data_IF_302655786145
#
_entry.id   IF_302655786145
#
_cell.length_a   1.000
_cell.length_b   1.000
_cell.length_c   1.000
_cell.angle_alpha   90.00
_cell.angle_beta   90.00
_cell.angle_gamma   90.00
#
_symmetry.space_group_name_H-M   'P 1'
#
loop_
_entity.id
_entity.type
_entity.pdbx_description
1 polymer ?
#
# COMPACT_ATOMS: atom_id res chain seq x y z
N UNK A 1 32.14 34.56 -11.39
CA UNK A 1 31.49 33.00 -11.09
C UNK A 1 30.24 33.23 -12.24
N UNK A 2 30.71 31.71 -12.81
CA UNK A 2 29.69 31.73 -14.40
C UNK A 2 28.41 32.01 -13.78
N UNK A 3 27.65 32.84 -14.96
CA UNK A 3 25.94 32.85 -14.98
C UNK A 3 25.14 31.87 -15.66
N UNK A 4 25.49 30.52 -14.89
CA UNK A 4 24.76 29.48 -15.91
C UNK A 4 23.24 29.13 -16.05
N UNK A 5 22.56 28.81 -16.93
CA UNK A 5 21.02 28.45 -17.31
C UNK A 5 21.07 27.57 -16.00
N UNK A 6 22.11 26.85 -15.66
CA UNK A 6 21.34 26.09 -15.07
C UNK A 6 21.24 26.44 -13.85
N UNK A 7 22.19 27.14 -12.84
CA UNK A 7 21.75 28.37 -11.74
C UNK A 7 20.81 29.29 -12.01
N UNK A 8 20.42 29.85 -12.80
CA UNK A 8 19.14 30.45 -13.39
C UNK A 8 17.97 29.79 -12.98
N UNK A 9 17.61 28.66 -13.73
CA UNK A 9 16.51 27.86 -13.89
C UNK A 9 16.51 26.91 -12.22
N UNK A 10 17.52 26.85 -11.65
CA UNK A 10 17.29 26.51 -9.99
C UNK A 10 17.30 28.01 -8.86
N UNK A 11 17.54 29.57 -9.24
CA UNK A 11 17.14 30.24 -8.22
C UNK A 11 15.71 30.70 -8.43
N UNK A 12 15.55 31.13 -9.69
CA UNK A 12 14.15 30.98 -10.58
C UNK A 12 12.93 30.31 -10.90
N UNK A 13 12.84 29.38 -10.59
CA UNK A 13 11.70 28.23 -11.10
C UNK A 13 11.11 28.41 -12.28
N UNK A 14 9.89 29.81 -11.85
CA UNK A 14 9.33 30.03 -12.25
C UNK A 14 9.34 30.61 -13.69
N UNK A 15 10.13 31.25 -14.12
CA UNK A 15 10.71 31.90 -15.42
C UNK A 15 10.95 30.53 -16.48
N UNK A 16 10.91 29.11 -15.61
CA UNK A 16 11.15 28.07 -17.09
C UNK A 16 9.79 27.23 -17.00
N UNK A 17 8.60 27.63 -16.83
CA UNK A 17 7.42 26.51 -16.83
C UNK A 17 7.18 25.55 -17.74
N UNK A 18 7.80 26.03 -18.89
CA UNK A 18 7.65 24.82 -19.86
C UNK A 18 8.51 23.64 -19.73
N UNK A 19 9.70 24.04 -18.94
CA UNK A 19 10.81 23.20 -18.73
C UNK A 19 10.61 22.31 -17.63
N UNK A 20 10.05 22.58 -16.72
CA UNK A 20 9.19 22.00 -15.46
C UNK A 20 8.22 20.79 -16.01
N UNK A 21 7.02 21.41 -16.85
CA UNK A 21 6.25 20.71 -17.58
C UNK A 21 6.56 19.76 -18.14
N UNK A 22 7.75 19.26 -18.86
CA UNK A 22 8.42 18.55 -20.13
C UNK A 22 8.94 17.20 -18.89
N UNK A 23 9.80 18.30 -17.80
CA UNK A 23 10.33 17.20 -16.54
C UNK A 23 9.08 16.84 -15.66
N UNK A 24 7.93 17.62 -15.28
CA UNK A 24 6.51 16.81 -14.78
C UNK A 24 6.47 15.86 -15.25
N UNK A 25 6.27 15.62 -16.33
CA UNK A 25 5.28 14.57 -17.51
C UNK A 25 6.28 13.38 -17.74
N UNK A 26 7.39 13.33 -17.73
CA UNK A 26 8.60 12.12 -17.79
C UNK A 26 8.36 12.19 -16.52
N UNK A 27 8.27 12.57 -15.31
CA UNK A 27 8.33 12.04 -13.74
C UNK A 27 6.85 11.42 -13.49
N UNK A 28 5.77 11.70 -14.12
CA UNK A 28 4.15 11.13 -14.38
C UNK A 28 4.69 9.53 -14.86
N UNK A 29 5.34 9.95 -16.32
CA UNK A 29 5.89 8.02 -16.81
C UNK A 29 6.35 7.77 -16.11
N UNK A 30 7.72 7.68 -15.51
CA UNK A 30 8.85 6.79 -14.90
C UNK A 30 7.62 5.99 -13.51
N UNK A 31 6.68 7.08 -12.51
CA UNK A 31 6.41 7.27 -11.99
C UNK A 31 4.84 5.93 -12.49
N UNK A 32 4.15 6.24 -13.45
CA UNK A 32 3.35 5.18 -14.13
C UNK A 32 3.86 3.52 -13.96
N UNK A 33 4.91 3.75 -15.00
CA UNK A 33 5.97 2.75 -15.02
C UNK A 33 6.36 2.08 -13.78
N UNK A 34 6.70 2.44 -12.59
CA UNK A 34 6.79 1.71 -11.35
C UNK A 34 5.64 1.90 -11.26
N UNK A 35 4.67 2.16 -10.65
CA UNK A 35 3.15 1.24 -10.21
C UNK A 35 3.09 0.27 -11.14
N UNK A 36 2.65 0.00 -12.53
CA UNK A 36 2.73 -0.86 -13.32
C UNK A 36 3.89 -2.32 -12.53
N UNK A 37 4.49 -2.04 -12.58
CA UNK A 37 5.66 -2.94 -12.27
C UNK A 37 5.82 -3.45 -10.80
N UNK A 38 5.04 -2.38 -9.40
CA UNK A 38 4.81 -2.97 -8.43
C UNK A 38 3.41 -3.53 -8.49
N UNK A 39 2.45 -4.07 -9.52
CA UNK A 39 1.29 -5.07 -9.77
C UNK A 39 -0.10 -4.18 -9.64
N UNK A 40 0.52 -2.77 -10.49
CA UNK A 40 -1.12 -2.65 -10.34
C UNK A 40 -2.15 -3.25 -11.25
N UNK A 41 -1.21 -3.57 -12.43
CA UNK A 41 -1.96 -4.58 -13.49
C UNK A 41 -1.18 -6.07 -12.87
N UNK A 42 -2.51 -6.76 -12.45
CA UNK A 42 -2.01 -8.33 -11.79
C UNK A 42 -1.19 -9.18 -12.58
N UNK A 43 -0.89 -8.97 -13.50
CA UNK A 43 -0.35 -9.80 -14.28
C UNK A 43 1.68 -9.38 -14.55
N UNK A 44 1.99 -8.44 -14.40
CA UNK A 44 3.68 -8.29 -14.07
C UNK A 44 3.91 -9.06 -12.88
N UNK A 45 4.59 -10.37 -13.76
CA UNK A 45 5.27 -11.84 -13.19
C UNK A 45 6.83 -11.10 -12.65
N UNK A 46 6.91 -11.47 -11.30
CA UNK A 46 8.54 -11.73 -11.20
C UNK A 46 9.92 -12.17 -12.24
N UNK A 47 9.00 -13.01 -13.34
CA UNK A 47 10.06 -13.05 -14.48
C UNK A 47 10.19 -11.87 -15.35
N UNK A 48 8.68 -10.87 -15.39
CA UNK A 48 8.94 -9.85 -16.08
C UNK A 48 9.65 -8.28 -15.70
N UNK A 49 9.87 -8.42 -14.32
CA UNK A 49 10.36 -7.33 -13.80
C UNK A 49 9.92 -6.69 -12.49
N UNK A 50 8.34 -7.33 -12.49
CA UNK A 50 7.59 -6.70 -11.44
C UNK A 50 7.93 -7.68 -10.01
N UNK A 51 6.56 -7.44 -9.30
CA UNK A 51 6.64 -7.70 -7.84
C UNK A 51 5.76 -8.89 -7.77
N UNK A 52 5.23 -9.52 -9.03
CA UNK A 52 4.10 -10.55 -9.13
C UNK A 52 2.60 -10.86 -7.80
N UNK A 53 2.70 -11.32 -7.50
CA UNK A 53 1.64 -11.72 -6.11
C UNK A 53 1.39 -10.86 -5.37
N UNK A 54 2.60 -10.38 -4.84
CA UNK A 54 2.99 -9.64 -3.45
C UNK A 54 2.74 -8.00 -3.72
N UNK A 55 2.90 -7.17 -5.01
CA UNK A 55 2.91 -6.14 -5.39
C UNK A 55 1.57 -5.46 -5.18
N UNK A 56 0.46 -6.11 -5.20
CA UNK A 56 -0.66 -5.42 -4.40
C UNK A 56 -0.53 -5.13 -3.23
N UNK A 57 -0.04 -5.90 -1.85
CA UNK A 57 0.19 -5.72 -1.07
C UNK A 57 1.26 -4.18 -0.95
N UNK A 58 2.49 -3.89 -1.79
CA UNK A 58 3.13 -2.84 -1.58
C UNK A 58 2.31 -1.70 -2.06
N UNK A 59 1.35 -1.88 -3.02
CA UNK A 59 0.19 -0.67 -3.66
C UNK A 59 -0.97 -0.42 -2.72
N UNK A 60 -1.26 -1.31 -1.58
CA UNK A 60 -2.18 -1.36 -1.03
C UNK A 60 -1.76 -0.55 0.65
N UNK A 61 -0.54 -0.91 0.92
CA UNK A 61 -0.13 -0.33 2.51
C UNK A 61 1.14 0.78 1.67
N UNK A 62 0.80 1.70 0.39
CA UNK A 62 2.28 2.81 0.30
C UNK A 62 1.56 3.14 -0.86
N UNK A 63 2.12 4.39 -1.53
CA UNK A 63 1.67 5.29 -2.66
C UNK A 63 3.29 5.77 -3.19
N UNK A 64 3.50 5.64 -5.11
CA UNK A 64 4.42 6.14 -5.35
C UNK A 64 4.26 7.75 -5.83
N UNK A 65 4.80 8.54 -4.77
CA UNK A 65 4.92 10.05 -4.89
C UNK A 65 6.04 10.57 -5.86
N UNK A 66 5.76 11.89 -6.10
CA UNK A 66 6.31 12.62 -7.00
C UNK A 66 6.58 14.05 -6.20
N UNK A 67 7.62 14.51 -5.98
CA UNK A 67 7.79 15.36 -5.01
C UNK A 67 9.03 16.38 -5.93
N UNK A 68 8.71 17.81 -5.71
CA UNK A 68 10.23 18.61 -6.65
C UNK A 68 10.84 18.83 -6.14
N UNK A 69 12.24 18.52 -6.65
CA UNK A 69 13.58 18.68 -5.46
C UNK A 69 14.10 19.53 -6.10
N UNK A 70 15.06 20.34 -6.36
CA UNK A 70 15.96 21.19 -6.97
C UNK A 70 15.34 21.38 -8.09
N UNK A 71 16.39 21.05 -9.50
CA UNK A 71 16.36 21.04 -10.75
C UNK A 71 15.52 20.00 -11.06
N UNK A 72 14.69 19.42 -10.58
CA UNK A 72 13.98 18.18 -11.38
C UNK A 72 12.38 17.89 -10.36
N UNK A 73 12.73 16.24 -10.40
CA UNK A 73 11.49 15.36 -9.39
C UNK A 73 12.34 14.45 -9.08
N UNK A 74 11.63 14.04 -7.47
CA UNK A 74 11.89 12.81 -6.95
C UNK A 74 10.65 12.01 -6.99
N UNK A 75 11.48 11.15 -7.30
CA UNK A 75 9.91 9.98 -7.25
C UNK A 75 10.39 8.77 -6.15
N UNK A 76 9.35 8.74 -5.32
CA UNK A 76 10.18 7.23 -3.90
C UNK A 76 8.37 6.95 -3.24
N UNK A 77 8.41 5.82 -3.00
CA UNK A 77 7.58 5.18 -2.22
C UNK A 77 7.73 5.58 -0.66
N UNK A 78 6.06 6.20 -0.65
CA UNK A 78 5.58 6.04 0.80
C UNK A 78 4.58 5.40 1.33
N UNK A 79 5.38 4.75 2.42
CA UNK A 79 4.88 3.60 3.02
C UNK A 79 3.61 3.70 4.34
N UNK A 80 2.96 4.60 4.31
CA UNK A 80 1.56 4.96 4.95
C UNK A 80 2.20 4.53 6.20
N UNK A 81 3.10 5.01 6.73
CA UNK A 81 3.49 4.78 8.27
C UNK A 81 3.39 3.32 8.74
N UNK A 82 3.07 2.19 8.07
CA UNK A 82 3.41 0.80 7.89
C UNK A 82 5.18 0.45 8.67
N UNK A 83 5.22 -0.57 9.83
CA UNK A 83 6.16 -1.10 10.78
C UNK A 83 6.66 -1.81 9.52
N UNK A 84 6.05 -2.34 8.34
CA UNK A 84 6.89 -3.47 7.54
C UNK A 84 7.34 -3.09 6.28
N UNK A 85 8.81 -3.08 6.27
CA UNK A 85 9.67 -1.76 5.14
C UNK A 85 9.40 -3.11 4.18
N UNK A 86 8.25 -2.60 2.68
CA UNK A 86 7.99 -2.96 1.99
C UNK A 86 9.20 -3.01 0.51
N UNK A 87 10.14 -1.53 0.94
CA UNK A 87 11.21 -2.02 -0.36
C UNK A 87 12.21 -2.60 0.11
N UNK A 88 12.81 -2.65 1.24
CA UNK A 88 13.69 -3.71 1.11
C UNK A 88 13.28 -5.07 1.27
N UNK A 89 12.34 -5.57 1.03
CA UNK A 89 11.25 -6.96 0.70
C UNK A 89 11.65 -6.95 -1.13
N UNK A 90 11.14 -5.58 -1.37
CA UNK A 90 11.00 -5.35 -2.72
C UNK A 90 12.54 -5.92 -3.08
N UNK A 91 13.59 -5.77 -2.47
CA UNK A 91 14.91 -5.58 -2.66
C UNK A 91 15.70 -6.99 -2.55
N UNK A 92 15.29 -7.46 -1.23
CA UNK A 92 15.86 -8.39 -1.11
C UNK A 92 15.46 -9.55 -0.55
N UNK A 93 13.87 -9.69 -0.64
CA UNK A 93 13.14 -10.48 -0.44
C UNK A 93 12.98 -11.06 1.15
N UNK A 94 12.44 -11.97 1.28
CA UNK A 94 11.84 -12.47 2.72
C UNK A 94 11.51 -14.06 2.48
N UNK A 95 12.37 -14.59 3.37
CA UNK A 95 12.29 -16.35 3.28
C UNK A 95 10.55 -16.80 3.80
N UNK A 96 10.41 -17.76 3.46
CA UNK A 96 8.83 -18.57 4.06
C UNK A 96 9.28 -18.87 5.78
N UNK A 97 8.15 -18.48 6.07
CA UNK A 97 7.99 -18.29 7.26
C UNK A 97 6.31 -18.92 8.56
N UNK A 98 6.94 -19.21 9.63
CA UNK A 98 4.99 -19.86 9.95
C UNK A 98 4.73 -18.62 10.36
N UNK A 99 3.52 -18.13 9.53
CA UNK A 99 2.70 -17.25 9.91
C UNK A 99 1.66 -17.54 11.15
N UNK A 100 1.29 -18.63 11.17
CA UNK A 100 0.58 -18.60 12.66
C UNK A 100 1.23 -18.53 13.87
N UNK A 101 2.40 -18.84 13.75
CA UNK A 101 3.04 -18.49 15.23
C UNK A 101 3.66 -17.15 15.04
N UNK A 102 4.00 -16.40 14.05
CA UNK A 102 4.14 -14.99 13.63
C UNK A 102 2.77 -14.32 14.18
N UNK A 103 1.65 -14.41 13.67
CA UNK A 103 0.64 -13.44 14.17
C UNK A 103 0.04 -13.70 15.85
N UNK A 104 0.29 -14.82 15.82
CA UNK A 104 0.09 -15.40 17.85
C UNK A 104 0.77 -14.71 18.95
N UNK A 105 2.24 -14.35 18.30
CA UNK A 105 3.30 -13.80 18.94
C UNK A 105 3.46 -12.19 18.52
N UNK A 106 2.96 -11.85 17.45
CA UNK A 106 2.87 -9.93 17.45
C UNK A 106 1.57 -9.57 16.93
N UNK A 107 0.28 -10.22 17.28
CA UNK A 107 -0.86 -9.59 17.09
C UNK A 107 -1.38 -9.07 17.89
N UNK A 108 -2.00 -7.59 18.55
CA UNK A 108 -2.36 -6.77 19.24
C UNK A 108 -3.73 -7.38 19.47
N UNK A 109 -4.22 -8.21 18.64
CA UNK A 109 -5.98 -8.42 18.87
C UNK A 109 -5.56 -9.98 19.21
N UNK A 110 -4.74 -10.48 19.68
CA UNK A 110 -4.83 -12.01 19.99
C UNK A 110 -5.33 -11.96 21.37
N UNK A 111 -5.72 -13.24 21.91
CA UNK A 111 -6.81 -13.44 22.91
C UNK A 111 -6.30 -14.74 23.51
N UNK A 112 -6.32 -15.20 24.98
CA UNK A 112 -5.58 -16.50 25.85
C UNK A 112 -7.06 -17.28 26.20
N UNK A 113 -7.03 -17.89 25.88
CA UNK A 113 -8.69 -18.60 26.47
C UNK A 113 -8.27 -18.97 27.71
N UNK A 114 -9.17 -19.97 28.49
CA UNK A 114 -9.23 -20.41 29.90
C UNK A 114 -8.41 -21.44 29.89
N UNK A 115 -7.93 -22.30 29.26
CA UNK A 115 -6.94 -23.07 29.52
C UNK A 115 -5.52 -22.66 29.61
N UNK A 116 -5.13 -21.12 28.85
CA UNK A 116 -3.89 -20.66 28.43
C UNK A 116 -3.76 -20.73 27.61
N UNK A 117 -4.09 -20.93 26.50
CA UNK A 117 -3.99 -21.20 24.62
C UNK A 117 -3.84 -19.81 24.28
N UNK A 118 -3.01 -19.65 23.23
CA UNK A 118 -3.09 -18.66 22.52
C UNK A 118 -4.21 -18.67 21.00
N UNK A 119 -5.30 -17.58 21.36
CA UNK A 119 -5.81 -18.18 19.93
C UNK A 119 -6.13 -16.00 18.83
N UNK A 120 -6.11 -16.18 17.77
CA UNK A 120 -6.71 -14.79 17.00
C UNK A 120 -7.85 -15.23 15.79
N UNK A 121 -8.67 -14.29 16.49
CA UNK A 121 -10.12 -14.71 15.41
C UNK A 121 -9.98 -13.46 14.22
N UNK A 122 -10.10 -13.95 13.07
CA UNK A 122 -9.48 -13.60 12.14
C UNK A 122 -11.13 -13.50 11.13
N UNK A 123 -11.97 -12.37 11.06
CA UNK A 123 -12.57 -11.83 10.27
C UNK A 123 -12.43 -11.86 8.58
N UNK A 124 -12.99 -12.86 8.11
CA UNK A 124 -12.87 -12.84 6.64
C UNK A 124 -13.98 -12.41 6.07
N UNK A 125 -14.64 -11.79 4.85
CA UNK A 125 -15.49 -11.16 3.73
C UNK A 125 -16.26 -12.54 3.72
N UNK A 126 -17.53 -12.51 4.13
CA UNK A 126 -18.52 -13.78 3.80
C UNK A 126 -19.53 -13.23 2.74
N UNK A 127 -20.14 -13.76 1.93
CA UNK A 127 -20.48 -13.56 0.90
C UNK A 127 -22.31 -13.54 2.00
N UNK A 128 -23.25 -12.56 1.64
CA UNK A 128 -24.65 -12.50 2.49
C UNK A 128 -25.35 -13.85 2.29
N UNK A 129 -24.94 -14.41 1.36
CA UNK A 129 -25.80 -15.96 0.84
C UNK A 129 -24.99 -16.69 1.48
N UNK A 130 -24.25 -16.69 2.00
CA UNK A 130 -24.03 -17.88 2.93
C UNK A 130 -24.91 -18.01 4.08
N UNK A 131 -25.01 -19.43 4.73
CA UNK A 131 -25.97 -19.50 5.18
C UNK A 131 -24.86 -19.06 6.87
N UNK A 132 -25.65 -18.29 8.05
CA UNK A 132 -24.57 -18.30 8.81
C UNK A 132 -25.32 -19.34 10.08
N UNK A 133 -24.23 -19.98 10.84
CA UNK A 133 -24.59 -20.74 11.74
C UNK A 133 -25.27 -19.98 13.11
N UNK A 134 -24.92 -18.49 13.25
CA UNK A 134 -25.19 -17.89 14.47
C UNK A 134 -25.33 -16.51 14.45
N UNK A 135 -26.09 -16.08 15.14
CA UNK A 135 -25.72 -14.09 14.99
C UNK A 135 -25.28 -13.64 16.02
N UNK A 136 -24.54 -12.92 15.70
CA UNK A 136 -23.21 -12.22 17.04
C UNK A 136 -24.19 -10.58 16.94
N UNK A 137 -25.16 -10.51 18.07
CA UNK A 137 -25.47 -8.94 18.80
C UNK A 137 -24.49 -8.12 19.16
N UNK A 138 -23.76 -7.03 18.86
CA UNK A 138 -23.01 -5.93 19.47
C UNK A 138 -23.49 -5.86 20.94
N UNK A 139 -23.22 -5.41 21.95
CA UNK A 139 -24.12 -5.32 23.09
C UNK A 139 -23.11 -4.15 23.78
N UNK A 140 -21.82 -4.20 23.64
CA UNK A 140 -21.10 -2.61 24.12
C UNK A 140 -19.47 -2.98 23.14
N UNK A 141 -19.14 -1.94 23.06
CA UNK A 141 -17.24 -1.63 23.08
C UNK A 141 -16.61 -1.26 23.77
N UNK A 142 -15.55 -1.53 24.48
CA UNK A 142 -14.45 -1.39 25.59
C UNK A 142 -13.02 -1.59 25.12
N UNK A 143 -12.13 -0.67 25.65
CA UNK A 143 -11.07 -0.84 25.37
C UNK A 143 -10.46 -1.63 26.52
N UNK A 144 -9.53 -2.70 26.03
CA UNK A 144 -9.24 -3.79 27.13
C UNK A 144 -7.91 -3.96 27.13
N UNK A 145 -6.88 -4.28 27.62
CA UNK A 145 -5.40 -5.02 27.41
C UNK A 145 -4.83 -5.79 26.91
N UNK A 146 -4.08 -6.10 25.92
CA UNK A 146 -3.69 -7.35 24.87
C UNK A 146 -2.72 -8.14 25.74
N UNK A 147 -2.83 -9.33 25.88
CA UNK A 147 -1.71 -10.36 26.16
C UNK A 147 -0.39 -9.94 25.50
N UNK A 148 -0.11 -9.31 24.27
CA UNK A 148 0.57 -9.27 23.80
C UNK A 148 1.54 -7.09 23.91
N UNK A 149 0.49 -6.72 24.62
CA UNK A 149 0.85 -5.42 24.97
C UNK A 149 -0.21 -4.53 24.22
N UNK A 150 -0.44 -2.93 24.92
CA UNK A 150 -0.65 -2.25 24.09
C UNK A 150 -2.58 -2.60 24.75
N UNK A 151 -3.63 -1.48 24.20
CA UNK A 151 -4.70 -0.96 24.29
C UNK A 151 -5.65 -1.48 22.97
N UNK A 152 -6.52 -2.77 23.23
CA UNK A 152 -7.72 -2.89 21.81
C UNK A 152 -8.78 -2.84 22.23
N UNK A 153 -9.49 -1.78 21.05
CA UNK A 153 -11.24 -2.29 21.33
C UNK A 153 -11.75 -2.96 20.95
N UNK A 154 -12.16 -4.01 21.86
CA UNK A 154 -13.03 -5.40 21.94
C UNK A 154 -14.63 -4.97 22.55
N UNK A 155 -15.63 -6.08 21.31
CA UNK A 155 -17.04 -6.00 21.26
C UNK A 155 -17.40 -6.91 22.65
N UNK A 156 -18.35 -6.55 23.25
CA UNK A 156 -18.69 -7.74 23.56
C UNK A 156 -20.20 -8.25 23.24
N UNK A 157 -20.57 -9.46 22.93
CA UNK A 157 -21.72 -9.97 21.65
C UNK A 157 -22.71 -10.82 23.11
N UNK A 158 -23.83 -10.91 23.01
CA UNK A 158 -24.83 -11.54 23.00
C UNK A 158 -24.60 -12.58 21.90
N UNK A 159 -25.19 -14.06 22.13
CA UNK A 159 -24.88 -15.35 20.94
C UNK A 159 -25.88 -16.29 20.69
N UNK A 160 -26.59 -15.68 19.74
CA UNK A 160 -28.07 -16.20 19.63
C UNK A 160 -27.66 -17.32 18.17
N UNK A 161 -27.72 -18.81 18.68
CA UNK A 161 -27.47 -19.69 17.25
C UNK A 161 -28.86 -20.05 16.40
N UNK A 162 -28.41 -20.22 15.29
CA UNK A 162 -29.86 -20.63 14.41
C UNK A 162 -30.32 -21.94 14.02
N UNK A 163 -31.17 -22.49 14.61
CA UNK A 163 -31.73 -23.66 14.91
C UNK A 163 -31.26 -24.70 13.39
N UNK A 164 -31.37 -24.18 12.16
CA UNK A 164 -30.89 -24.81 11.59
C UNK A 164 -29.49 -25.08 10.53
N UNK A 165 -29.04 -26.48 10.76
CA UNK A 165 -28.48 -27.47 9.76
C UNK A 165 -26.92 -26.68 8.86
N UNK A 166 -26.98 -25.56 8.71
CA UNK A 166 -25.44 -24.85 8.84
C UNK A 166 -24.07 -25.19 9.77
N UNK A 167 -23.83 -25.86 9.12
CA UNK A 167 -21.99 -26.32 9.92
C UNK A 167 -20.90 -25.17 9.20
N UNK A 168 -21.14 -23.85 9.00
CA UNK A 168 -20.70 -22.84 8.33
C UNK A 168 -20.08 -22.10 9.87
N UNK A 169 -18.81 -22.04 9.04
CA UNK A 169 -18.03 -20.70 10.19
C UNK A 169 -18.87 -19.29 9.45
N UNK A 170 -19.41 -19.03 8.70
CA UNK A 170 -19.81 -17.43 8.91
C UNK A 170 -20.90 -17.27 9.91
N UNK A 171 -20.93 -15.57 10.45
CA UNK A 171 -21.69 -14.95 11.56
C UNK A 171 -22.07 -14.03 11.33
N UNK A 172 -23.79 -13.93 11.67
CA UNK A 172 -24.31 -12.74 11.19
C UNK A 172 -23.77 -11.71 12.44
N UNK A 173 -23.16 -10.78 12.05
CA UNK A 173 -23.29 -9.34 13.08
C UNK A 173 -24.41 -8.38 12.68
N UNK A 174 -24.92 -8.51 14.76
CA UNK A 174 -26.06 -7.04 13.97
C UNK A 174 -25.34 -6.29 14.81
N UNK A 175 -25.84 -5.13 14.94
CA UNK A 175 -25.84 -3.88 15.34
C UNK A 175 -26.92 -2.89 15.31
N UNK A 176 -27.35 -2.50 16.70
CA UNK A 176 -28.89 -1.47 17.00
C UNK A 176 -28.07 -0.03 16.45
N UNK A 177 -28.24 0.63 15.65
CA UNK A 177 -28.45 2.21 15.20
C UNK A 177 -28.64 2.96 16.25
N UNK A 178 -28.42 4.48 16.46
CA UNK A 178 -28.75 5.42 17.13
C UNK A 178 -30.36 5.79 16.92
N UNK A 179 -30.45 5.56 15.68
CA UNK A 179 -31.87 5.92 15.43
C UNK A 179 -32.92 4.93 15.33
N UNK A 180 -32.92 3.75 16.08
CA UNK A 180 -34.06 2.90 16.07
C UNK A 180 -34.07 1.93 14.56
N UNK A 181 -33.16 1.15 14.77
CA UNK A 181 -32.82 0.03 13.47
C UNK A 181 -32.10 -1.18 13.15
N UNK A 182 -31.19 -1.96 13.12
CA UNK A 182 -30.38 -2.93 12.41
C UNK A 182 -29.66 -2.69 11.69
N UNK A 183 -28.42 -2.53 11.55
CA UNK A 183 -27.31 -3.09 10.31
C UNK A 183 -26.92 -4.40 10.58
N UNK A 184 -27.31 -4.94 10.02
CA UNK A 184 -26.70 -6.76 9.97
C UNK A 184 -25.42 -7.12 8.82
N UNK A 185 -24.32 -7.78 9.19
CA UNK A 185 -23.14 -8.03 8.23
C UNK A 185 -22.78 -9.32 8.10
N UNK A 186 -22.77 -9.87 7.25
CA UNK A 186 -22.27 -11.63 7.04
C UNK A 186 -20.64 -11.49 7.17
N UNK A 187 -20.33 -12.50 8.40
CA UNK A 187 -18.55 -12.45 7.95
C UNK A 187 -18.01 -13.83 8.33
N UNK A 188 -17.19 -14.14 7.34
CA UNK A 188 -16.78 -15.87 8.36
C UNK A 188 -15.88 -15.65 9.06
N UNK A 189 -16.08 -16.06 9.74
CA UNK A 189 -14.62 -16.04 10.81
C UNK A 189 -13.81 -17.74 10.84
N UNK A 190 -12.78 -17.07 10.96
CA UNK A 190 -11.40 -18.14 10.95
C UNK A 190 -10.41 -18.21 12.29
N UNK A 191 -10.80 -19.32 13.48
CA UNK A 191 -9.91 -19.39 14.34
C UNK A 191 -7.96 -19.52 14.33
N UNK A 192 -7.50 -18.84 14.70
CA UNK A 192 -6.08 -19.45 14.13
C UNK A 192 -5.78 -19.54 15.94
N UNK A 193 -5.32 -20.94 16.49
CA UNK A 193 -4.67 -21.16 17.36
C UNK A 193 -3.22 -21.69 17.07
N UNK A 194 -2.83 -22.13 18.76
CA UNK A 194 -1.15 -22.69 18.52
C UNK A 194 -1.09 -24.06 17.79
N UNK A 195 -2.27 -24.79 18.18
CA UNK A 195 -2.29 -26.00 17.33
C UNK A 195 -2.84 -26.19 15.70
N UNK A 196 -2.73 -25.38 15.23
CA UNK A 196 -3.11 -24.47 14.05
C UNK A 196 -2.57 -24.93 12.45
N UNK A 197 -2.46 -25.76 11.89
CA UNK A 197 -1.93 -26.62 10.48
C UNK A 197 -1.75 -25.97 9.63
N UNK A 198 -0.92 -24.70 9.48
CA UNK A 198 -0.99 -23.63 8.56
C UNK A 198 0.35 -23.75 7.61
N UNK A 199 0.02 -23.74 6.15
CA UNK A 199 0.74 -23.97 5.30
C UNK A 199 2.31 -22.65 5.55
N UNK A 200 2.97 -22.78 5.92
CA UNK A 200 4.24 -21.78 5.74
C UNK A 200 4.09 -20.55 4.89
N UNK A 201 3.73 -19.06 5.33
CA UNK A 201 3.33 -18.15 4.17
C UNK A 201 4.80 -18.08 3.59
N UNK A 202 4.19 -18.27 1.97
CA UNK A 202 5.25 -17.87 1.27
C UNK A 202 6.29 -17.16 1.56
N UNK A 203 7.15 -17.63 0.60
CA UNK A 203 8.92 -16.76 0.12
C UNK A 203 8.48 -15.93 -0.44
N UNK A 204 8.95 -14.41 -0.33
CA UNK A 204 9.23 -13.37 -1.51
C UNK A 204 10.63 -13.58 -2.04
N UNK A 205 10.68 -13.72 -3.33
CA UNK A 205 11.85 -13.58 -3.62
C UNK A 205 12.77 -12.19 -4.15
N UNK A 206 13.73 -12.07 -3.98
CA UNK A 206 14.28 -10.43 -3.88
C UNK A 206 14.08 -9.96 -5.56
N UNK A 207 13.87 -9.31 -5.92
CA UNK A 207 13.58 -8.51 -7.17
C UNK A 207 14.59 -7.46 -7.76
N UNK A 208 15.39 -6.81 -6.89
CA UNK A 208 16.53 -5.78 -7.46
C UNK A 208 15.63 -5.04 -7.32
N UNK A 209 14.16 -4.63 -7.40
CA UNK A 209 13.13 -3.55 -7.53
C UNK A 209 13.39 -2.12 -8.02
N UNK A 210 14.52 -1.99 -7.12
CA UNK A 210 14.26 -0.25 -7.28
C UNK A 210 15.75 0.19 -8.03
N UNK A 211 16.65 -0.98 -7.94
CA UNK A 211 17.52 -0.77 -9.53
C UNK A 211 17.30 -0.85 -10.59
N UNK A 212 16.10 -1.84 -11.16
CA UNK A 212 15.21 -2.01 -11.86
C UNK A 212 14.14 -0.90 -12.53
N UNK A 213 13.67 -0.30 -11.52
CA UNK A 213 13.22 1.28 -11.54
C UNK A 213 14.31 2.73 -11.87
N UNK A 214 15.44 2.44 -11.29
CA UNK A 214 16.29 3.36 -11.48
C UNK A 214 16.73 3.13 -12.93
N UNK A 215 17.28 1.82 -13.63
CA UNK A 215 17.24 1.91 -15.06
C UNK A 215 16.33 2.03 -15.77
N UNK A 216 14.66 1.82 -15.70
CA UNK A 216 13.53 2.37 -16.51
C UNK A 216 13.76 4.16 -16.31
N UNK A 217 13.63 4.65 -15.35
CA UNK A 217 13.77 5.96 -15.71
C UNK A 217 15.14 6.48 -16.23
N UNK A 218 16.12 6.31 -15.95
CA UNK A 218 17.64 6.32 -17.14
C UNK A 218 17.24 5.63 -18.07
N UNK A 219 16.54 5.06 -18.89
CA UNK A 219 15.64 4.90 -20.31
C UNK A 219 14.99 5.90 -20.49
N UNK A 220 14.19 6.10 -19.92
CA UNK A 220 12.91 7.29 -20.24
C UNK A 220 13.85 8.77 -20.38
N UNK A 221 14.78 9.19 -19.36
CA UNK A 221 15.46 10.01 -19.22
C UNK A 221 16.64 10.42 -20.29
N UNK A 222 16.80 9.47 -21.08
CA UNK A 222 18.15 8.93 -22.42
C UNK A 222 17.32 9.15 -23.67
N UNK A 223 16.01 9.06 -23.13
CA UNK A 223 15.07 8.75 -24.82
C UNK A 223 15.30 10.45 -25.75
N UNK A 224 15.44 10.13 -26.80
CA UNK A 224 15.61 11.57 -27.81
C UNK A 224 14.44 12.23 -28.16
N UNK A 225 13.43 11.88 -28.05
CA UNK A 225 11.87 12.56 -27.65
C UNK A 225 12.06 13.53 -26.26
N UNK A 226 12.34 12.85 -25.47
CA UNK A 226 12.00 13.90 -24.23
C UNK A 226 13.44 14.57 -24.09
N UNK A 227 14.51 13.97 -24.76
CA UNK A 227 15.64 15.62 -24.81
C UNK A 227 15.39 16.56 -25.52
N UNK A 228 14.94 16.33 -26.30
CA UNK A 228 14.30 16.99 -27.75
C UNK A 228 13.16 18.33 -27.29
N UNK A 229 11.75 17.93 -26.74
CA UNK A 229 11.12 18.28 -25.91
C UNK A 229 11.76 19.18 -24.73
N UNK A 230 12.87 19.21 -24.00
CA UNK A 230 13.37 19.56 -22.83
C UNK A 230 14.08 20.44 -23.52
N UNK A 231 14.74 20.71 -24.49
CA UNK A 231 15.41 21.77 -25.40
C UNK A 231 14.93 22.79 -26.09
N UNK A 232 13.53 22.13 -26.40
CA UNK A 232 12.73 23.33 -27.40
C UNK A 232 11.99 23.92 -26.44
N UNK A 233 11.48 23.29 -24.78
CA UNK A 233 10.53 23.71 -24.20
C UNK A 233 11.77 24.77 -23.32
N UNK A 234 13.13 24.78 -23.15
CA UNK A 234 14.40 25.62 -22.57
C UNK A 234 14.46 26.84 -23.62
N UNK A 235 14.40 26.63 -24.66
CA UNK A 235 14.76 27.80 -25.86
C UNK A 235 13.31 28.55 -26.01
N UNK A 236 12.20 28.14 -25.84
CA UNK A 236 11.25 28.98 -25.64
C UNK A 236 10.89 29.88 -24.72
N UNK A 237 11.15 29.29 -23.51
CA UNK A 237 11.36 30.12 -21.97
C UNK A 237 11.95 31.02 -21.91
N UNK A 238 13.54 30.59 -22.81
CA UNK A 238 14.70 31.75 -22.36
C UNK A 238 14.15 32.66 -23.75
N UNK A 239 13.43 32.74 -24.61
CA UNK A 239 13.01 33.51 -25.83
C UNK A 239 11.85 34.34 -25.00
N UNK A 240 10.94 33.89 -24.50
CA UNK A 240 9.67 34.80 -23.87
C UNK A 240 10.47 35.38 -22.63
N UNK A 241 11.65 35.10 -22.25
CA UNK A 241 12.62 35.94 -21.10
C UNK A 241 13.26 37.24 -21.81
N UNK A 242 13.85 36.75 -22.97
CA UNK A 242 14.09 37.91 -23.61
C UNK A 242 13.38 39.12 -24.22
N UNK A 243 12.33 38.47 -24.75
CA UNK A 243 10.91 39.35 -25.36
C UNK A 243 10.63 40.33 -23.84
N UNK A 244 10.69 39.61 -22.79
CA UNK A 244 9.90 40.53 -21.58
C UNK A 244 11.43 41.72 -21.18
N UNK A 245 12.26 41.33 -21.24
CA UNK A 245 13.50 42.12 -20.89
C UNK A 245 13.41 43.01 -22.15
N UNK A 246 13.28 43.22 -23.16
CA UNK A 246 13.07 43.77 -24.17
C UNK A 246 11.96 45.01 -24.20
N UNK A 247 11.11 44.38 -23.55
CA UNK A 247 9.89 45.82 -23.14
C UNK A 247 9.81 46.12 -21.88
N UNK A 248 10.78 46.12 -21.30
CA UNK A 248 10.97 46.78 -19.85
C UNK A 248 12.32 47.85 -20.38
#
# INVERSE_FOLDING_TARGET
>A
MKDSIFAKIKSNPNMFPRFYAVLGAAAVEIRNKWEFMAGKRAEVSVKNGGLGWWGQQYLANGQIQIKRVGLGFRIFYDSNSSAYDFEKIAEKGRRAFDIASYLLSNSKKVRINARGKKFLIIPMKGKEKESASTVMKILSTSKVSSPMGGQVKRNSYSIEKIESKSRSNTVKFQQLNERGGSSTTASKMVVLTEDSNWEPYPEIKGQKFVQRMQEEADRVLRSSELLKNLAEALTLDLKELYLKKKKK
#
